data_IF_897176735737
#
_entry.id   IF_897176735737
#
_cell.length_a   1.000
_cell.length_b   1.000
_cell.length_c   1.000
_cell.angle_alpha   90.00
_cell.angle_beta   90.00
_cell.angle_gamma   90.00
#
_symmetry.space_group_name_H-M   'P 1'
#
loop_
_entity.id
_entity.type
_entity.pdbx_description
1 polymer ?
#
# COMPACT_ATOMS: atom_id res chain seq x y z
N UNK A 1 9.58 10.54 20.43
CA UNK A 1 9.10 10.71 18.85
C UNK A 1 7.85 10.93 18.26
N UNK A 2 7.37 11.87 18.14
CA UNK A 2 5.52 12.62 17.38
C UNK A 2 5.80 11.40 16.05
N UNK A 3 5.51 10.14 16.05
CA UNK A 3 4.58 9.67 14.98
C UNK A 3 3.43 9.95 14.45
N UNK A 4 2.79 11.25 13.54
CA UNK A 4 2.03 11.24 13.01
C UNK A 4 1.95 10.44 11.61
N UNK A 5 1.18 9.24 11.82
CA UNK A 5 0.31 8.97 11.08
C UNK A 5 -1.03 8.38 10.79
N UNK A 6 -1.15 8.92 9.62
CA UNK A 6 -3.20 8.96 9.29
C UNK A 6 -3.25 7.98 8.69
N UNK A 7 -4.09 7.06 8.92
CA UNK A 7 -4.84 6.02 7.94
C UNK A 7 -5.89 6.77 7.55
N UNK A 8 -6.12 6.38 6.23
CA UNK A 8 -7.17 6.67 5.69
C UNK A 8 -7.65 5.58 4.26
N UNK A 9 -8.53 4.89 5.02
CA UNK A 9 -9.61 4.10 4.24
C UNK A 9 -10.33 4.97 4.10
N UNK A 10 -10.60 4.05 2.47
CA UNK A 10 -11.55 4.36 1.44
C UNK A 10 -12.05 5.78 1.29
N UNK A 11 -11.01 6.64 1.09
CA UNK A 11 -10.96 7.97 0.38
C UNK A 11 -11.46 8.06 -1.03
N UNK A 12 -11.65 6.79 -1.24
CA UNK A 12 -11.93 6.97 -3.24
C UNK A 12 -11.14 8.04 -3.96
N UNK A 13 -10.06 8.15 -3.68
CA UNK A 13 -8.67 9.27 -3.73
C UNK A 13 -7.60 8.44 -5.34
N UNK A 14 -8.37 8.75 -6.35
CA UNK A 14 -7.38 7.79 -7.27
C UNK A 14 -6.25 8.39 -7.79
N UNK A 15 -4.77 7.75 -8.06
CA UNK A 15 -3.67 8.65 -8.45
C UNK A 15 -2.52 7.56 -8.65
N UNK A 16 -2.33 7.58 -10.11
CA UNK A 16 -1.28 6.79 -10.66
C UNK A 16 0.21 6.68 -9.57
N UNK A 17 -0.07 7.49 -8.98
CA UNK A 17 1.48 7.91 -8.03
C UNK A 17 1.38 6.92 -6.52
N UNK A 18 0.26 5.95 -6.41
CA UNK A 18 0.28 5.20 -5.17
C UNK A 18 -0.93 4.09 -5.86
N UNK A 19 -0.62 3.73 -7.16
CA UNK A 19 -0.30 2.20 -8.05
C UNK A 19 -2.22 2.11 -8.87
N UNK A 20 -3.11 3.94 -8.43
CA UNK A 20 -3.98 3.37 -9.02
C UNK A 20 -3.84 2.99 -10.86
N UNK A 21 -4.91 2.89 -11.36
CA UNK A 21 -4.80 3.12 -12.71
C UNK A 21 -5.45 4.18 -13.43
N UNK A 22 -5.79 5.16 -12.87
CA UNK A 22 -6.29 6.52 -13.20
C UNK A 22 -6.18 8.03 -12.11
N UNK A 23 -6.70 8.47 -11.90
CA UNK A 23 -6.59 9.67 -11.42
C UNK A 23 -8.06 10.34 -11.44
N UNK A 24 -8.10 11.33 -10.19
CA UNK A 24 -9.77 11.47 -10.38
C UNK A 24 -9.39 12.91 -9.57
N UNK A 25 -10.01 13.86 -9.30
CA UNK A 25 -10.04 15.27 -8.56
C UNK A 25 -9.63 15.26 -6.99
N UNK A 26 -10.36 14.16 -6.40
CA UNK A 26 -9.49 14.09 -5.29
C UNK A 26 -8.04 13.43 -5.20
N UNK A 27 -7.84 12.76 -5.67
CA UNK A 27 -6.29 11.74 -5.98
C UNK A 27 -5.32 13.23 -6.57
N UNK A 28 -5.66 13.93 -7.38
CA UNK A 28 -4.69 15.01 -7.62
C UNK A 28 -4.97 16.06 -6.43
N UNK A 29 -5.81 16.24 -5.66
CA UNK A 29 -6.05 17.29 -4.56
C UNK A 29 -4.94 16.57 -3.41
N UNK A 30 -5.17 15.45 -2.93
CA UNK A 30 -4.76 14.59 -2.13
C UNK A 30 -2.87 14.75 -2.25
N UNK A 31 -2.91 14.26 -3.82
CA UNK A 31 -1.13 14.17 -3.80
C UNK A 31 -0.92 15.48 -3.87
N UNK A 32 -1.36 16.64 -4.24
CA UNK A 32 -0.85 18.28 -3.99
C UNK A 32 -0.45 18.44 -2.77
N UNK A 33 -1.35 18.18 -2.26
CA UNK A 33 -1.32 18.56 -0.53
C UNK A 33 -0.65 17.76 -0.05
N UNK A 34 -0.51 16.20 -0.11
CA UNK A 34 0.82 15.56 0.31
C UNK A 34 2.26 15.74 0.19
N UNK A 35 2.67 16.64 -1.18
CA UNK A 35 3.71 17.03 -2.01
C UNK A 35 4.01 18.27 -1.00
N UNK A 36 2.89 19.21 -0.81
CA UNK A 36 3.65 20.71 -0.25
C UNK A 36 4.08 20.16 1.10
N UNK A 37 3.11 19.31 1.94
CA UNK A 37 3.47 18.91 3.22
C UNK A 37 4.59 18.62 3.71
N UNK A 38 5.16 17.54 2.52
CA UNK A 38 5.89 16.63 2.84
C UNK A 38 5.92 15.28 3.30
N UNK A 39 4.69 15.08 3.24
CA UNK A 39 3.86 13.70 3.80
C UNK A 39 4.68 12.94 2.81
N UNK A 40 4.37 11.55 3.20
CA UNK A 40 4.88 9.92 2.21
C UNK A 40 3.61 9.37 2.39
N UNK A 41 3.32 8.82 1.33
CA UNK A 41 1.91 7.92 0.75
C UNK A 41 2.78 6.79 0.63
N UNK A 42 2.23 5.72 1.75
CA UNK A 42 2.82 4.17 1.27
C UNK A 42 1.42 3.24 0.75
N UNK A 43 2.08 2.82 0.33
CA UNK A 43 0.52 2.30 -0.64
C UNK A 43 0.86 0.72 -0.63
N UNK A 44 -0.40 -0.52 -0.55
CA UNK A 44 0.01 -1.94 -0.56
C UNK A 44 0.38 -2.30 -2.13
N UNK A 45 1.20 -3.39 -2.44
CA UNK A 45 1.60 -4.23 -3.18
C UNK A 45 0.43 -4.47 -4.62
N UNK A 46 -0.72 -4.64 -3.89
CA UNK A 46 -2.30 -4.66 -4.91
C UNK A 46 -3.82 -4.03 -4.63
N UNK A 47 -4.34 -4.32 -5.53
CA UNK A 47 -5.44 -3.74 -5.15
C UNK A 47 -6.42 -4.09 -3.74
N UNK A 48 -6.56 -2.59 -3.14
CA UNK A 48 -7.40 -3.17 -2.11
C UNK A 48 -9.21 -2.67 -2.21
N UNK A 49 -9.55 -2.62 -3.14
CA UNK A 49 -10.66 -2.84 -3.41
C UNK A 49 -10.94 -3.65 -4.70
N UNK A 50 -12.22 -4.52 -4.52
CA UNK A 50 -12.40 -5.32 -5.36
C UNK A 50 -13.74 -5.45 -5.58
N UNK A 51 -14.60 -4.76 -6.74
CA UNK A 51 -16.26 -4.53 -7.09
C UNK A 51 -16.59 -5.92 -7.57
N UNK A 52 -17.89 -6.07 -7.10
CA UNK A 52 -18.51 -6.99 -7.95
C UNK A 52 -18.94 -6.51 -9.07
N UNK A 53 -19.17 -5.66 -9.29
CA UNK A 53 -19.56 -5.45 -10.78
C UNK A 53 -18.76 -5.48 -11.69
N UNK A 54 -18.77 -5.93 -13.11
CA UNK A 54 -17.75 -5.95 -13.76
C UNK A 54 -17.43 -4.98 -14.96
N UNK A 55 -18.45 -3.59 -14.58
CA UNK A 55 -18.14 -2.23 -14.99
C UNK A 55 -16.69 -1.65 -14.47
N UNK A 56 -16.60 -1.66 -12.88
CA UNK A 56 -15.65 -1.63 -12.21
C UNK A 56 -14.68 -2.23 -12.03
N UNK A 57 -13.00 -1.57 -12.19
CA UNK A 57 -12.46 -2.51 -12.17
C UNK A 57 -11.37 -2.33 -10.49
N UNK A 58 -10.44 -3.59 -9.86
CA UNK A 58 -10.19 -3.23 -9.16
C UNK A 58 -8.51 -2.31 -8.81
N UNK A 59 -9.10 -1.72 -7.71
CA UNK A 59 -7.74 -0.38 -7.67
C UNK A 59 -7.74 -0.45 -6.32
N UNK A 60 -6.42 0.67 -6.08
CA UNK A 60 -5.62 0.98 -4.36
C UNK A 60 -6.57 2.24 -4.22
N UNK A 61 -7.62 1.88 -3.01
CA UNK A 61 -8.50 3.35 -2.57
C UNK A 61 -7.84 2.82 -1.21
N UNK A 62 -7.40 2.39 -0.28
CA UNK A 62 -6.66 2.37 0.73
C UNK A 62 -5.35 2.22 1.12
N UNK A 63 -4.79 3.67 1.75
CA UNK A 63 -3.75 4.18 1.75
C UNK A 63 -2.88 4.68 3.30
N UNK A 64 -1.60 4.85 3.26
CA UNK A 64 -1.44 5.83 4.83
C UNK A 64 -0.49 6.78 4.38
N UNK A 65 -0.63 7.97 4.72
CA UNK A 65 -0.33 9.23 5.11
C UNK A 65 0.42 9.35 5.55
N UNK A 66 1.49 9.98 6.02
CA UNK A 66 2.48 9.70 6.96
C UNK A 66 3.64 10.70 7.16
N UNK A 67 3.76 11.12 8.05
CA UNK A 67 5.07 12.02 8.44
C UNK A 67 6.14 11.08 9.42
N UNK A 68 6.66 10.25 8.86
CA UNK A 68 7.92 9.53 9.47
C UNK A 68 9.09 9.81 9.02
N UNK A 69 9.91 9.63 9.94
CA UNK A 69 11.58 10.40 10.00
C UNK A 69 12.16 8.62 9.00
N UNK A 70 13.25 9.14 8.04
CA UNK A 70 13.38 8.34 7.39
C UNK A 70 14.54 6.90 8.16
N UNK A 71 14.51 6.90 9.36
CA UNK A 71 15.32 6.45 10.01
C UNK A 71 13.97 5.26 10.40
N UNK A 72 13.28 5.20 10.05
CA UNK A 72 11.97 3.92 10.36
C UNK A 72 11.63 3.20 8.84
N UNK A 73 11.65 1.85 9.41
CA UNK A 73 11.28 0.61 8.05
C UNK A 73 9.81 0.89 8.29
N UNK A 74 9.12 1.36 7.02
CA UNK A 74 7.64 1.36 6.86
C UNK A 74 7.23 -0.09 5.62
N UNK A 75 6.95 -1.18 6.08
CA UNK A 75 6.28 -2.35 5.25
C UNK A 75 5.14 -1.85 4.95
N UNK A 76 4.68 -2.36 3.68
CA UNK A 76 2.92 -2.46 3.82
C UNK A 76 2.44 -3.52 3.27
N UNK A 77 1.72 -4.21 3.25
CA UNK A 77 1.03 -5.57 3.11
C UNK A 77 -0.52 -5.41 2.70
N UNK A 78 -1.23 -6.20 1.64
CA UNK A 78 -2.52 -6.52 1.43
C UNK A 78 -2.31 -8.10 2.54
N UNK A 79 -3.66 -7.55 3.74
CA UNK A 79 -4.25 -9.12 3.94
C UNK A 79 -5.41 -9.53 2.81
N UNK A 80 -5.02 -11.05 2.41
CA UNK A 80 -6.54 -11.87 1.81
C UNK A 80 -7.47 -12.38 2.98
N UNK A 81 -8.14 -11.37 3.18
CA UNK A 81 -9.84 -11.60 4.05
C UNK A 81 -10.73 -11.49 3.21
N UNK A 82 -11.82 -12.81 2.93
CA UNK A 82 -12.71 -12.75 2.12
C UNK A 82 -13.91 -12.27 2.21
N UNK A 83 -13.64 -11.36 3.61
CA UNK A 83 -14.98 -10.76 4.24
C UNK A 83 -16.02 -9.26 3.11
N UNK A 84 -15.21 -9.24 2.62
CA UNK A 84 -15.85 -7.42 2.10
C UNK A 84 -15.16 -7.22 0.86
N UNK A 85 -15.73 -6.48 0.12
CA UNK A 85 -15.43 -6.24 -0.94
C UNK A 85 -13.93 -5.43 -0.73
N UNK A 86 -13.77 -4.82 0.23
CA UNK A 86 -12.10 -4.48 0.47
C UNK A 86 -11.49 -5.33 1.49
N UNK A 87 -10.05 -5.47 0.69
CA UNK A 87 -9.25 -5.90 1.41
C UNK A 87 -8.62 -5.62 2.42
N UNK A 88 -8.31 -5.69 3.66
CA UNK A 88 -7.32 -5.11 4.76
C UNK A 88 -6.39 -4.69 4.22
N UNK A 89 -5.21 -3.54 4.95
CA UNK A 89 -4.20 -3.29 4.53
C UNK A 89 -3.49 -3.39 6.16
N UNK A 90 -2.07 -3.85 5.94
CA UNK A 90 -1.09 -3.96 7.37
C UNK A 90 0.24 -3.25 6.89
N UNK A 91 0.08 -1.86 8.11
CA UNK A 91 1.13 -1.36 7.84
C UNK A 91 1.87 -1.88 9.07
N UNK A 92 3.36 -2.31 8.99
CA UNK A 92 4.50 -2.76 10.03
C UNK A 92 5.68 -1.71 10.12
N UNK A 93 5.56 -1.10 10.88
CA UNK A 93 7.11 0.07 11.16
C UNK A 93 7.91 -0.36 12.11
N UNK A 94 9.02 -0.24 12.23
CA UNK A 94 10.11 -0.89 12.81
C UNK A 94 11.38 0.04 12.33
N UNK A 95 12.06 -0.55 13.36
CA UNK A 95 13.58 0.11 14.11
C UNK A 95 14.56 -0.41 13.05
N UNK A 96 14.66 -1.63 13.02
CA UNK A 96 15.53 -2.95 12.32
C UNK A 96 15.13 -2.68 10.97
N UNK A 97 16.22 -2.83 9.99
CA UNK A 97 15.74 -3.61 8.53
C UNK A 97 15.12 -4.43 8.41
N UNK A 98 14.47 -4.33 6.94
CA UNK A 98 13.52 -5.61 6.88
C UNK A 98 14.00 -7.30 7.33
N UNK A 99 13.76 -8.36 7.81
CA UNK A 99 14.23 -9.70 7.47
C UNK A 99 14.55 -10.15 6.00
N UNK A 100 16.02 -10.29 5.98
CA UNK A 100 16.22 -10.49 4.15
C UNK A 100 15.66 -11.69 4.43
N UNK A 101 14.68 -11.35 3.13
CA UNK A 101 13.73 -12.38 2.59
C UNK A 101 15.16 -13.86 2.12
N UNK A 102 15.22 -14.71 3.62
CA UNK A 102 15.85 -15.75 2.88
C UNK A 102 15.06 -16.32 1.98
N UNK A 103 16.06 -16.53 0.54
CA UNK A 103 15.79 -17.44 -0.55
C UNK A 103 15.06 -18.94 -0.18
N UNK A 104 14.04 -19.05 -0.24
CA UNK A 104 13.16 -19.82 0.08
C UNK A 104 14.18 -21.15 0.34
N UNK A 105 14.63 -22.03 0.56
CA UNK A 105 15.11 -23.34 0.35
C UNK A 105 14.71 -23.89 -0.12
N UNK A 106 14.26 -24.16 -1.57
CA UNK A 106 13.62 -24.82 -2.48
C UNK A 106 14.42 -26.18 -2.86
N UNK A 107 13.59 -27.18 -2.26
CA UNK A 107 13.58 -28.32 -2.03
C UNK A 107 13.55 -29.07 -3.55
N UNK A 108 13.12 -28.64 -4.66
CA UNK A 108 14.04 -29.03 -6.24
C UNK A 108 14.77 -29.65 -6.56
N UNK A 109 15.07 -30.74 -6.66
CA UNK A 109 16.01 -31.04 -7.57
C UNK A 109 15.99 -30.69 -9.03
N UNK A 110 16.55 -29.61 -9.33
CA UNK A 110 16.67 -29.43 -10.76
C UNK A 110 17.33 -30.85 -11.26
N UNK A 111 16.78 -31.37 -12.23
CA UNK A 111 17.23 -32.29 -13.36
C UNK A 111 18.13 -31.51 -14.28
N UNK A 112 19.57 -32.33 -13.75
CA UNK A 112 20.65 -31.40 -15.27
C UNK A 112 20.48 -32.87 -16.27
N UNK A 113 19.92 -32.60 -17.22
CA UNK A 113 20.25 -33.03 -18.49
C UNK A 113 21.55 -33.21 -19.30
#
# INVERSE_FOLDING_TARGET
MNLNCLILQDINAKQIQWGCHTNNPHGNLLHRITTLQQYKILSPPSSTYWPNSPRKRPDILDIYITKISNSLNCYITNLHEPCSDHSPVLLTIDTLPPPIKSLLPSLTNGHMN
#
